data_IF_482187811533
#
_entry.id   IF_482187811533
#
_cell.length_a   1.000
_cell.length_b   1.000
_cell.length_c   1.000
_cell.angle_alpha   90.00
_cell.angle_beta   90.00
_cell.angle_gamma   90.00
#
_symmetry.space_group_name_H-M   'P 1'
#
loop_
_entity.id
_entity.type
_entity.pdbx_description
1 polymer ?
#
# COMPACT_ATOMS: atom_id res chain seq x y z
N UNK A 1 20.76 -35.82 19.06
CA UNK A 1 19.15 -35.53 18.87
C UNK A 1 19.15 -33.95 19.15
N UNK A 2 19.55 -33.46 20.17
CA UNK A 2 19.18 -32.41 20.69
C UNK A 2 20.20 -30.90 20.20
N UNK A 3 21.39 -31.28 19.02
CA UNK A 3 22.45 -30.36 18.40
C UNK A 3 21.50 -30.05 17.71
N UNK A 4 20.26 -30.62 16.40
CA UNK A 4 20.06 -30.54 15.83
C UNK A 4 18.99 -29.70 15.65
N UNK A 5 18.21 -29.70 16.77
CA UNK A 5 16.56 -28.75 17.27
C UNK A 5 17.41 -27.75 17.86
N UNK A 6 18.60 -26.98 18.63
CA UNK A 6 19.43 -25.78 18.83
C UNK A 6 19.39 -25.32 17.45
N UNK A 7 19.80 -26.03 16.86
CA UNK A 7 20.73 -24.82 15.40
C UNK A 7 19.15 -24.34 14.56
N UNK A 8 18.27 -25.12 14.34
CA UNK A 8 16.94 -24.83 13.92
C UNK A 8 16.21 -24.15 14.60
N UNK A 9 16.28 -23.98 16.03
CA UNK A 9 15.84 -22.84 16.92
C UNK A 9 16.36 -21.75 16.81
N UNK A 10 17.92 -21.37 16.57
CA UNK A 10 18.58 -20.43 16.65
C UNK A 10 18.28 -19.59 15.21
N UNK A 11 18.40 -20.91 13.99
CA UNK A 11 18.02 -20.19 12.20
C UNK A 11 16.35 -19.61 12.78
N UNK A 12 15.50 -20.13 13.30
CA UNK A 12 14.49 -19.69 13.09
C UNK A 12 14.25 -18.10 14.28
N UNK A 13 14.67 -18.32 15.16
CA UNK A 13 14.93 -16.65 15.62
C UNK A 13 15.47 -15.48 14.92
N UNK A 14 16.61 -15.78 14.36
CA UNK A 14 17.27 -15.04 13.50
C UNK A 14 16.23 -14.56 12.07
N UNK A 15 16.47 -15.79 11.47
CA UNK A 15 15.23 -15.53 10.18
C UNK A 15 13.72 -14.49 10.58
N UNK A 16 13.02 -15.00 11.33
CA UNK A 16 11.67 -14.43 11.39
C UNK A 16 11.71 -13.01 11.69
N UNK A 17 12.75 -12.38 12.54
CA UNK A 17 13.01 -10.86 12.93
C UNK A 17 12.85 -10.41 11.63
N UNK A 18 14.23 -10.58 10.91
CA UNK A 18 14.37 -10.07 9.27
C UNK A 18 13.48 -10.31 8.47
N UNK A 19 12.41 -11.42 8.39
CA UNK A 19 11.49 -11.42 7.19
C UNK A 19 10.50 -10.42 7.60
N UNK A 20 10.11 -10.45 9.22
CA UNK A 20 9.01 -9.34 9.88
C UNK A 20 9.81 -7.81 9.56
N UNK A 21 10.73 -7.78 9.70
CA UNK A 21 11.45 -6.59 9.01
C UNK A 21 11.33 -6.14 7.55
N UNK A 22 11.26 -6.84 6.91
CA UNK A 22 11.53 -6.92 5.55
C UNK A 22 9.98 -6.65 5.06
N UNK A 23 9.06 -7.67 5.76
CA UNK A 23 7.47 -7.14 5.28
C UNK A 23 7.03 -6.01 5.61
N UNK A 24 7.60 -5.47 6.76
CA UNK A 24 7.03 -4.14 7.71
C UNK A 24 7.47 -3.16 6.57
N UNK A 25 8.95 -3.14 6.52
CA UNK A 25 9.45 -1.88 5.17
C UNK A 25 8.66 -2.47 3.87
N UNK A 26 8.51 -3.42 3.34
CA UNK A 26 7.82 -3.48 2.21
C UNK A 26 6.02 -2.65 1.71
N UNK A 27 5.40 -3.19 3.50
CA UNK A 27 4.37 -2.51 3.58
C UNK A 27 3.70 -1.59 3.88
N UNK A 28 5.15 -0.49 4.81
CA UNK A 28 4.95 0.55 5.03
C UNK A 28 5.20 1.43 3.49
N UNK A 29 6.37 0.44 2.39
CA UNK A 29 6.32 1.16 0.99
C UNK A 29 5.85 1.09 0.20
N UNK A 30 4.73 0.64 0.16
CA UNK A 30 3.63 0.70 -0.47
C UNK A 30 2.60 1.80 -0.29
N UNK A 31 2.27 1.43 1.11
CA UNK A 31 1.61 2.81 1.43
C UNK A 31 2.06 4.20 1.42
N UNK A 32 3.09 4.58 1.65
CA UNK A 32 3.92 5.49 1.41
C UNK A 32 4.27 5.74 -0.36
N UNK A 33 3.95 5.15 -0.84
CA UNK A 33 4.08 5.01 -2.40
C UNK A 33 3.03 5.84 -2.88
N UNK A 34 1.66 4.47 -2.46
CA UNK A 34 0.52 5.31 -2.91
C UNK A 34 0.13 6.37 -2.22
N UNK A 35 0.38 7.11 -1.16
CA UNK A 35 0.07 7.99 -0.41
C UNK A 35 0.82 9.34 -1.45
N UNK A 36 2.16 9.09 -1.46
CA UNK A 36 2.75 10.39 -2.23
C UNK A 36 2.84 10.39 -3.68
N UNK A 37 2.64 9.15 -4.21
CA UNK A 37 1.58 9.22 -5.73
C UNK A 37 0.11 9.94 -5.68
N UNK A 38 -0.99 9.69 -4.90
CA UNK A 38 -2.35 10.88 -4.54
C UNK A 38 -1.72 12.24 -4.67
N UNK A 39 -0.57 12.45 -3.72
CA UNK A 39 0.44 14.01 -3.19
C UNK A 39 0.12 14.68 -4.41
N UNK A 40 1.27 13.77 -5.14
CA UNK A 40 1.62 14.14 -6.43
C UNK A 40 0.47 15.00 -7.69
N UNK A 41 -0.53 13.75 -7.31
CA UNK A 41 -1.39 14.33 -8.76
C UNK A 41 -2.43 15.55 -8.35
N UNK A 42 -2.40 15.20 -6.94
CA UNK A 42 -3.46 16.03 -5.94
C UNK A 42 -2.51 18.16 -6.79
N UNK A 43 -1.19 18.00 -6.29
CA UNK A 43 -0.68 19.12 -6.48
C UNK A 43 -0.55 19.69 -8.02
N UNK A 44 0.10 18.45 -8.61
CA UNK A 44 -0.60 18.90 -10.55
C UNK A 44 -1.80 19.16 -11.12
N UNK A 45 -3.24 19.28 -10.16
CA UNK A 45 -3.76 19.66 -10.55
C UNK A 45 -4.29 21.26 -9.78
N UNK A 46 -3.69 21.46 -8.55
CA UNK A 46 -3.77 22.93 -7.88
C UNK A 46 -2.33 23.97 -9.20
N UNK A 47 -1.54 23.13 -9.79
CA UNK A 47 -0.35 23.59 -10.22
C UNK A 47 -0.85 24.34 -11.77
N UNK A 48 -2.12 23.20 -11.80
CA UNK A 48 -2.45 23.61 -13.41
C UNK A 48 -3.26 24.61 -13.56
N UNK A 49 -4.26 24.82 -12.22
CA UNK A 49 -4.77 25.96 -12.12
C UNK A 49 -3.92 26.91 -11.70
N UNK A 50 -2.84 27.18 -11.07
CA UNK A 50 -2.05 28.40 -10.62
C UNK A 50 -1.85 28.68 -12.06
N UNK A 51 -0.79 28.17 -12.44
CA UNK A 51 0.02 28.36 -14.29
C UNK A 51 -1.25 29.21 -14.97
N UNK A 52 -2.63 29.23 -14.88
CA UNK A 52 -3.77 30.17 -15.75
C UNK A 52 -3.53 31.24 -15.20
N UNK A 53 -3.22 31.56 -13.88
CA UNK A 53 -3.54 32.89 -12.72
C UNK A 53 -2.45 33.50 -12.79
N UNK A 54 -1.23 33.49 -12.81
CA UNK A 54 -0.53 34.23 -12.62
C UNK A 54 0.83 33.97 -13.98
N UNK A 55 1.11 35.13 -15.01
CA UNK A 55 1.91 35.22 -15.51
C UNK A 55 3.61 35.39 -15.59
N UNK A 56 3.93 35.22 -14.14
CA UNK A 56 5.22 35.61 -13.58
C UNK A 56 6.29 34.50 -13.57
N UNK A 57 6.83 34.05 -14.73
CA UNK A 57 7.24 32.70 -15.38
C UNK A 57 8.39 31.88 -14.53
N UNK A 58 9.07 33.06 -13.27
CA UNK A 58 10.31 32.45 -12.72
C UNK A 58 10.04 31.44 -11.43
N UNK A 59 9.42 31.71 -11.00
CA UNK A 59 9.15 30.70 -9.35
C UNK A 59 8.08 29.53 -10.09
N UNK A 60 7.47 29.22 -10.81
CA UNK A 60 6.83 28.05 -11.77
C UNK A 60 7.69 27.27 -12.14
N UNK A 61 8.53 28.29 -13.09
CA UNK A 61 9.83 27.53 -13.52
C UNK A 61 10.57 26.83 -12.49
N UNK A 62 10.83 27.14 -11.76
CA UNK A 62 11.52 26.55 -9.88
C UNK A 62 10.87 25.27 -9.86
N UNK A 63 9.24 25.47 -9.21
CA UNK A 63 8.44 24.47 -9.23
C UNK A 63 8.42 23.49 -9.97
N UNK A 64 8.49 23.61 -11.10
CA UNK A 64 8.47 22.55 -12.33
C UNK A 64 9.45 21.93 -12.30
N UNK A 65 10.86 22.33 -12.54
CA UNK A 65 11.93 21.62 -12.45
C UNK A 65 12.46 20.97 -10.78
N UNK A 66 11.70 21.01 -9.56
CA UNK A 66 11.73 20.59 -8.78
C UNK A 66 10.79 19.57 -8.73
N UNK A 67 9.55 19.50 -9.18
CA UNK A 67 8.73 18.43 -9.33
C UNK A 67 9.37 17.56 -10.96
N UNK A 68 9.79 17.62 -11.64
CA UNK A 68 10.55 16.70 -12.64
C UNK A 68 11.57 16.07 -11.90
N UNK A 69 12.54 16.59 -10.90
CA UNK A 69 13.43 16.16 -10.18
C UNK A 69 12.64 14.85 -9.04
N UNK A 70 11.87 15.16 -8.74
CA UNK A 70 11.06 14.11 -7.55
C UNK A 70 10.72 13.21 -8.64
N UNK A 71 10.16 12.98 -9.76
CA UNK A 71 9.84 12.09 -10.40
C UNK A 71 10.64 11.23 -11.38
N UNK A 72 12.27 11.98 -11.47
CA UNK A 72 13.12 11.05 -11.49
C UNK A 72 13.82 10.26 -10.34
N UNK A 73 13.63 10.52 -9.34
CA UNK A 73 13.87 10.03 -7.99
C UNK A 73 13.47 8.64 -7.73
N UNK A 74 11.72 8.91 -8.03
CA UNK A 74 10.90 8.14 -7.60
C UNK A 74 10.71 7.24 -8.96
N UNK A 75 10.94 7.22 -10.35
CA UNK A 75 11.37 5.91 -11.23
C UNK A 75 12.47 5.37 -11.01
N UNK A 76 13.49 5.91 -10.23
CA UNK A 76 14.86 5.27 -9.21
C UNK A 76 14.69 4.49 -8.46
N UNK A 77 13.74 4.62 -7.53
CA UNK A 77 13.14 3.84 -6.55
C UNK A 77 12.58 3.17 -7.11
N UNK A 78 11.50 3.05 -8.18
CA UNK A 78 10.35 1.76 -8.43
C UNK A 78 11.40 1.10 -8.88
N UNK A 79 12.61 1.13 -9.99
CA UNK A 79 13.56 0.03 -10.77
C UNK A 79 14.34 -0.66 -9.49
N UNK A 80 14.84 -0.07 -8.08
CA UNK A 80 15.85 -0.51 -7.39
C UNK A 80 14.57 -1.23 -6.62
N UNK A 81 13.34 -1.11 -6.64
CA UNK A 81 12.88 -1.81 -5.58
C UNK A 81 12.07 -3.70 -6.47
N UNK A 82 11.90 -3.05 -7.81
CA UNK A 82 11.71 -4.14 -8.72
C UNK A 82 13.31 -4.97 -8.70
N UNK A 83 14.40 -4.57 -8.85
CA UNK A 83 15.41 -5.22 -8.90
C UNK A 83 15.44 -6.08 -7.47
N UNK A 84 15.10 -5.52 -6.61
CA UNK A 84 15.38 -6.33 -4.97
C UNK A 84 14.35 -7.31 -5.43
N UNK A 85 12.66 -6.96 -5.81
CA UNK A 85 11.67 -8.61 -5.89
C UNK A 85 12.55 -9.75 -6.89
N UNK A 86 12.85 -8.90 -7.50
CA UNK A 86 13.97 -10.18 -8.51
C UNK A 86 14.96 -10.68 -8.03
N UNK A 87 15.76 -10.24 -6.81
CA UNK A 87 16.42 -11.08 -6.18
C UNK A 87 15.70 -11.77 -4.88
N UNK A 88 14.46 -11.35 -4.90
CA UNK A 88 13.96 -11.92 -3.55
C UNK A 88 12.97 -13.29 -4.62
N UNK A 89 12.94 -13.45 -5.63
CA UNK A 89 11.87 -13.82 -6.24
C UNK A 89 12.41 -15.28 -6.64
N UNK A 90 13.62 -15.86 -6.40
CA UNK A 90 14.54 -16.98 -6.52
C UNK A 90 14.49 -17.64 -5.07
N UNK A 91 13.94 -16.98 -4.10
CA UNK A 91 13.71 -17.46 -2.55
C UNK A 91 11.91 -17.60 -2.40
N UNK A 92 11.15 -18.80 -3.06
CA UNK A 92 9.82 -19.23 -3.03
C UNK A 92 9.18 -19.21 -1.47
N UNK A 93 9.62 -18.04 -0.76
CA UNK A 93 9.04 -17.81 1.06
C UNK A 93 7.68 -17.70 0.12
N UNK A 94 6.84 -18.60 0.28
CA UNK A 94 4.71 -18.51 0.05
C UNK A 94 4.76 -17.61 1.49
N UNK A 95 4.57 -16.24 1.02
CA UNK A 95 4.01 -14.90 1.00
C UNK A 95 2.46 -15.17 0.24
N UNK A 96 1.33 -15.33 1.07
CA UNK A 96 0.33 -15.39 0.59
C UNK A 96 0.03 -13.56 0.14
N UNK A 97 0.06 -13.00 -1.08
CA UNK A 97 -0.10 -11.46 -1.52
C UNK A 97 -1.41 -11.46 -0.91
N UNK A 98 -1.71 -10.48 0.49
CA UNK A 98 -3.25 -10.46 0.61
C UNK A 98 -3.37 -9.01 -0.47
N UNK A 99 -3.67 -9.11 -1.76
CA UNK A 99 -4.34 -8.33 -2.28
C UNK A 99 -5.47 -7.73 -1.73
N UNK A 100 -5.21 -6.19 -1.03
CA UNK A 100 -6.04 -5.62 -0.31
C UNK A 100 -6.66 -4.47 -1.58
N UNK A 101 -8.50 -4.89 -1.71
CA UNK A 101 -8.87 -3.64 -2.99
C UNK A 101 -9.08 -2.51 -2.75
N UNK A 102 -8.68 -1.82 -3.70
CA UNK A 102 -8.51 -0.28 -3.18
C UNK A 102 -9.98 0.35 -2.15
N UNK A 103 -9.34 1.25 -1.33
CA UNK A 103 -10.28 1.78 -0.37
C UNK A 103 -11.92 1.99 -0.82
N UNK A 104 -12.10 2.69 -1.76
CA UNK A 104 -13.16 3.05 -2.75
C UNK A 104 -14.35 1.78 -2.58
N UNK A 105 -13.42 1.00 -4.13
CA UNK A 105 -13.70 -0.87 -3.83
C UNK A 105 -14.37 -1.65 -3.03
N UNK A 106 -13.74 -1.36 -2.05
CA UNK A 106 -13.79 -2.14 -0.92
C UNK A 106 -15.32 -1.91 -0.42
N UNK A 107 -15.38 -0.34 -0.01
CA UNK A 107 -16.63 0.21 0.50
C UNK A 107 -18.01 -0.15 -0.29
N UNK A 108 -17.84 -0.58 -1.39
CA UNK A 108 -19.03 -0.45 -2.18
C UNK A 108 -19.00 -2.10 -2.11
N UNK A 109 -18.09 -3.31 -2.06
CA UNK A 109 -18.21 -4.59 -1.98
C UNK A 109 -19.13 -5.14 -0.81
N UNK A 110 -18.64 -4.32 0.44
CA UNK A 110 -19.45 -4.31 1.66
C UNK A 110 -20.54 -3.85 1.57
N UNK A 111 -21.29 -2.88 1.20
CA UNK A 111 -22.56 -2.42 1.04
C UNK A 111 -23.17 -3.57 0.10
N UNK A 112 -22.88 -3.65 -1.04
CA UNK A 112 -23.64 -4.86 -1.57
C UNK A 112 -23.53 -6.20 -1.00
N UNK A 113 -22.70 -6.74 -0.71
CA UNK A 113 -22.88 -7.96 0.07
C UNK A 113 -23.75 -7.92 1.02
N UNK A 114 -23.73 -6.37 1.95
CA UNK A 114 -24.56 -6.35 2.96
C UNK A 114 -26.11 -6.17 2.60
N UNK A 115 -26.43 -5.78 1.33
CA UNK A 115 -27.83 -5.65 0.28
C UNK A 115 -28.19 -6.72 0.18
N UNK A 116 -27.14 -7.97 -0.25
CA UNK A 116 -27.52 -9.34 -0.56
C UNK A 116 -28.00 -10.10 0.50
N UNK A 117 -28.16 -9.68 1.92
CA UNK A 117 -28.06 -10.51 3.57
C UNK A 117 -27.43 -11.14 3.81
N UNK A 118 -26.00 -10.70 3.79
CA UNK A 118 -24.75 -11.68 4.14
C UNK A 118 -25.08 -10.81 5.67
N UNK A 119 -24.03 -11.61 6.66
CA UNK A 119 -23.92 -11.28 8.07
C UNK A 119 -22.63 -10.42 7.49
N UNK A 120 -22.20 -9.84 9.13
CA UNK A 120 -20.94 -9.38 8.86
C UNK A 120 -19.93 -10.06 9.13
N UNK A 121 -20.20 -11.79 9.76
CA UNK A 121 -18.83 -12.00 9.46
C UNK A 121 -18.67 -13.59 8.50
N UNK A 122 -19.79 -13.08 7.58
CA UNK A 122 -19.60 -13.69 6.28
C UNK A 122 -18.89 -13.03 5.42
N UNK A 123 -19.31 -11.32 5.84
CA UNK A 123 -18.76 -10.77 4.58
C UNK A 123 -17.16 -10.24 5.40
N UNK A 124 -16.94 -10.27 6.25
CA UNK A 124 -15.39 -10.42 6.95
C UNK A 124 -14.24 -11.33 6.63
N UNK A 125 -15.49 -12.85 6.60
CA UNK A 125 -14.78 -14.02 5.83
C UNK A 125 -14.30 -13.78 4.60
N UNK A 126 -15.54 -13.07 3.64
CA UNK A 126 -15.55 -13.35 1.86
C UNK A 126 -14.50 -12.60 1.77
N UNK A 127 -14.00 -10.99 2.64
CA UNK A 127 -13.14 -9.99 1.84
C UNK A 127 -12.07 -9.57 3.22
N UNK A 128 -11.48 -10.92 3.79
CA UNK A 128 -10.64 -11.35 4.37
C UNK A 128 -10.22 -10.09 5.69
N UNK A 129 -11.11 -9.37 5.88
CA UNK A 129 -11.09 -7.89 6.87
C UNK A 129 -11.62 -8.67 8.11
N UNK A 130 -11.38 -8.01 9.26
CA UNK A 130 -12.12 -7.86 10.55
C UNK A 130 -13.79 -7.26 10.66
N UNK A 131 -14.47 -7.90 11.37
CA UNK A 131 -15.86 -7.87 11.39
C UNK A 131 -15.72 -6.14 12.05
N UNK A 132 -14.81 -5.55 12.73
CA UNK A 132 -14.93 -4.43 13.39
C UNK A 132 -14.58 -3.32 11.86
N UNK A 133 -14.46 -3.78 11.27
CA UNK A 133 -13.91 -3.23 9.63
C UNK A 133 -14.88 -2.62 8.79
N UNK A 134 -15.34 -4.28 8.61
CA UNK A 134 -16.98 -3.84 8.13
C UNK A 134 -18.00 -3.54 8.92
N UNK A 135 -17.99 -3.24 10.07
CA UNK A 135 -19.08 -2.65 10.80
C UNK A 135 -19.05 -1.09 10.65
N UNK A 136 -17.81 -0.51 11.07
CA UNK A 136 -17.42 1.21 10.72
C UNK A 136 -17.91 1.44 9.16
N UNK A 137 -17.02 0.69 7.99
CA UNK A 137 -18.03 1.27 7.19
C UNK A 137 -19.41 1.09 6.95
N UNK A 138 -20.56 0.32 7.12
CA UNK A 138 -21.71 0.36 7.27
C UNK A 138 -22.53 1.34 8.27
N UNK A 139 -21.86 1.57 8.93
CA UNK A 139 -22.39 2.82 9.77
C UNK A 139 -22.11 4.23 9.47
N UNK A 140 -20.77 4.17 8.53
CA UNK A 140 -20.35 5.58 8.04
C UNK A 140 -21.19 5.65 7.03
N UNK A 141 -22.33 4.34 5.98
CA UNK A 141 -22.59 4.25 5.01
C UNK A 141 -24.54 4.00 5.64
N UNK A 142 -24.57 4.48 6.63
CA UNK A 142 -26.11 4.24 7.23
C UNK A 142 -26.56 2.80 6.42
N UNK A 143 -26.07 1.38 6.58
CA UNK A 143 -26.82 0.30 6.31
C UNK A 143 -26.85 -0.33 6.80
N UNK A 144 -27.64 -0.79 8.14
CA UNK A 144 -27.96 -1.16 9.18
C UNK A 144 -27.79 -2.56 8.87
#
# INVERSE_FOLDING_TARGET
MSSVLSITAIAISISAPVALYIMYKRFEYSRILNYVRKEVDRLRVEFADFGKKYDDHTELGELSKKIALIEEKLELIEKKVLDLENILGDKDVGVKTLEYPDEETFEEKVIELRKQGYSLKKIAEELKVSVSRVRKVLKEHNVS
#
